data_IF_899830124205
#
_entry.id   IF_899830124205
#
_cell.length_a   1.000
_cell.length_b   1.000
_cell.length_c   1.000
_cell.angle_alpha   90.00
_cell.angle_beta   90.00
_cell.angle_gamma   90.00
#
_symmetry.space_group_name_H-M   'P 1'
#
loop_
_entity.id
_entity.type
_entity.pdbx_description
1 polymer ?
#
# COMPACT_ATOMS: atom_id res chain seq x y z
N UNK A 1 13.77 11.26 -6.13
CA UNK A 1 12.14 11.75 -5.93
C UNK A 1 11.31 10.49 -6.19
N UNK A 2 10.85 9.39 -5.61
CA UNK A 2 9.43 8.89 -5.86
C UNK A 2 8.13 9.28 -6.64
N UNK A 3 8.56 8.67 -7.97
CA UNK A 3 7.14 8.84 -8.69
C UNK A 3 6.45 7.94 -8.98
N UNK A 4 4.95 8.05 -8.73
CA UNK A 4 3.84 7.51 -8.43
C UNK A 4 3.20 7.78 -9.85
N UNK A 5 2.71 6.43 -10.19
CA UNK A 5 1.93 6.00 -11.27
C UNK A 5 0.48 5.40 -10.56
N UNK A 6 -0.71 6.10 -11.49
CA UNK A 6 -1.66 5.63 -10.90
C UNK A 6 -2.22 4.39 -11.80
N UNK A 7 -3.32 3.61 -11.02
CA UNK A 7 -3.86 2.80 -11.37
C UNK A 7 -5.34 3.27 -11.79
N UNK A 8 -5.79 3.55 -10.69
CA UNK A 8 -7.07 4.78 -10.40
C UNK A 8 -7.51 5.60 -9.72
N UNK A 9 -8.09 6.65 -9.48
CA UNK A 9 -7.77 7.73 -8.66
C UNK A 9 -9.05 7.01 -7.24
N UNK A 10 -8.62 7.65 -6.28
CA UNK A 10 -9.79 7.78 -4.79
C UNK A 10 -10.04 9.29 -4.23
N UNK A 11 -11.06 9.39 -4.44
CA UNK A 11 -10.89 11.15 -3.94
C UNK A 11 -11.08 11.65 -2.66
N UNK A 12 -11.47 10.26 -1.75
CA UNK A 12 -11.02 10.50 -0.20
C UNK A 12 -9.69 10.82 0.37
N UNK A 13 -8.81 10.49 -0.69
CA UNK A 13 -7.58 10.53 -0.29
C UNK A 13 -6.91 12.33 0.06
N UNK A 14 -7.62 12.79 -1.06
CA UNK A 14 -7.37 14.52 -1.12
C UNK A 14 -7.77 15.47 0.32
N UNK A 15 -8.62 14.83 0.91
CA UNK A 15 -9.37 15.20 2.34
C UNK A 15 -8.71 14.88 3.24
N UNK A 16 -8.34 13.60 3.13
CA UNK A 16 -7.33 13.15 4.52
C UNK A 16 -5.75 13.93 4.18
N UNK A 17 -5.46 14.06 2.85
CA UNK A 17 -4.56 14.73 3.21
C UNK A 17 -4.00 16.12 3.10
N UNK A 18 -5.56 17.12 3.43
CA UNK A 18 -4.95 18.45 3.69
C UNK A 18 -5.57 18.82 4.89
N UNK A 19 -5.90 17.68 5.85
CA UNK A 19 -5.84 17.20 6.76
C UNK A 19 -4.22 16.83 7.73
N UNK A 20 -4.41 15.80 7.29
CA UNK A 20 -2.56 15.55 7.55
C UNK A 20 -1.38 16.63 7.93
N UNK A 21 -1.61 17.66 6.02
CA UNK A 21 -0.83 18.64 6.53
C UNK A 21 -0.77 19.54 7.63
N UNK A 22 -1.83 20.01 8.35
CA UNK A 22 -2.42 20.37 9.59
C UNK A 22 -2.24 19.81 10.16
N UNK A 23 -1.62 18.66 10.44
CA UNK A 23 -1.70 17.61 11.80
C UNK A 23 -2.34 16.91 12.26
N UNK A 24 -3.07 16.87 11.56
CA UNK A 24 -4.84 16.32 12.41
C UNK A 24 -5.10 15.09 11.55
N UNK A 25 -5.05 14.02 12.08
CA UNK A 25 -5.24 12.74 11.48
C UNK A 25 -6.86 13.05 11.71
N UNK A 26 -7.68 12.87 10.23
CA UNK A 26 -8.84 12.23 9.64
C UNK A 26 -9.52 11.34 10.17
N UNK A 27 -10.96 11.43 10.09
CA UNK A 27 -11.13 10.16 10.43
C UNK A 27 -11.72 8.91 9.08
N UNK A 28 -11.49 9.60 8.25
CA UNK A 28 -11.33 8.80 7.05
C UNK A 28 -10.14 7.64 6.70
N UNK A 29 -9.04 8.48 7.08
CA UNK A 29 -7.50 7.53 7.38
C UNK A 29 -7.99 6.59 9.06
N UNK A 30 -9.09 6.42 9.59
CA UNK A 30 -8.69 5.59 10.53
C UNK A 30 -9.33 4.15 10.41
N UNK A 31 -10.44 4.11 9.39
CA UNK A 31 -11.14 3.19 9.20
C UNK A 31 -10.53 2.90 7.45
N UNK A 32 -9.79 3.69 6.51
CA UNK A 32 -9.12 3.40 5.31
C UNK A 32 -8.04 1.98 5.57
N UNK A 33 -7.86 0.99 4.65
CA UNK A 33 -6.88 0.22 4.49
C UNK A 33 -5.98 0.16 3.38
N UNK A 34 -4.63 -0.01 3.57
CA UNK A 34 -3.88 -0.22 2.44
C UNK A 34 -3.35 -1.15 2.37
N UNK A 35 -3.27 -1.80 1.03
CA UNK A 35 -2.26 -3.26 0.30
C UNK A 35 -1.75 -2.63 -0.04
N UNK A 36 0.01 -2.83 0.39
CA UNK A 36 1.04 -2.77 -0.11
C UNK A 36 1.99 -4.21 -0.46
N UNK A 37 2.04 -4.23 -2.03
CA UNK A 37 2.61 -5.59 -2.71
C UNK A 37 3.81 -5.09 -3.18
N UNK A 38 5.10 -5.66 -2.79
CA UNK A 38 6.53 -5.26 -2.89
C UNK A 38 6.44 -5.87 -4.44
N UNK A 39 7.08 -4.88 -5.66
CA UNK A 39 7.46 -5.51 -6.67
C UNK A 39 8.25 -6.80 -6.90
N UNK A 40 8.98 -7.26 -6.37
CA UNK A 40 9.79 -8.42 -5.69
C UNK A 40 9.28 -9.66 -5.59
N UNK A 41 7.87 -9.14 -5.43
CA UNK A 41 6.54 -10.22 -4.87
C UNK A 41 6.28 -10.88 -5.56
N UNK A 42 6.33 -10.09 -6.66
CA UNK A 42 4.75 -10.30 -8.00
C UNK A 42 5.87 -11.79 -8.66
N UNK A 43 5.07 -12.40 -8.91
CA UNK A 43 5.34 -13.46 -9.46
C UNK A 43 4.99 -13.88 -11.37
N UNK A 44 4.18 -12.43 -11.99
CA UNK A 44 4.45 -11.81 -13.04
C UNK A 44 4.67 -10.75 -13.45
N UNK A 45 5.14 -10.25 -14.42
CA UNK A 45 5.68 -8.60 -14.61
C UNK A 45 4.87 -7.78 -14.34
N UNK A 46 4.98 -6.41 -13.29
CA UNK A 46 4.94 -5.43 -13.31
C UNK A 46 3.20 -4.68 -13.82
N UNK A 47 3.81 -4.73 -15.68
CA UNK A 47 2.59 -4.26 -16.43
C UNK A 47 1.41 -5.17 -16.57
N UNK A 48 1.77 -6.46 -16.73
CA UNK A 48 0.70 -7.35 -16.74
C UNK A 48 -0.23 -7.18 -15.65
N UNK A 49 0.36 -7.42 -14.33
CA UNK A 49 -0.23 -7.32 -13.28
C UNK A 49 -1.02 -6.24 -13.13
N UNK A 50 -0.24 -4.42 -13.51
CA UNK A 50 -1.44 -3.46 -13.26
C UNK A 50 -2.58 -3.50 -13.98
N UNK A 51 -2.14 -4.93 -15.76
CA UNK A 51 -3.20 -4.37 -16.44
C UNK A 51 -4.69 -4.89 -16.02
N UNK A 52 -4.34 -6.40 -14.78
CA UNK A 52 -5.29 -7.08 -14.28
C UNK A 52 -5.65 -6.39 -13.00
N UNK A 53 -5.24 -5.35 -12.58
CA UNK A 53 -5.79 -4.81 -11.58
C UNK A 53 -6.35 -3.83 -12.20
N UNK A 54 -6.44 -3.01 -13.11
CA UNK A 54 -7.36 -2.30 -13.67
C UNK A 54 -8.74 -2.89 -14.34
N UNK A 55 -8.31 -4.10 -15.15
CA UNK A 55 -9.75 -5.33 -15.28
C UNK A 55 -10.55 -5.65 -14.24
N UNK A 56 -10.20 -5.64 -13.09
CA UNK A 56 -10.89 -6.00 -11.73
C UNK A 56 -11.01 -4.78 -11.18
N UNK A 57 -10.98 -3.30 -11.29
CA UNK A 57 -11.19 -2.16 -11.01
C UNK A 57 -10.95 -1.72 -9.95
N UNK A 58 -10.10 -1.99 -9.65
CA UNK A 58 -8.79 -2.34 -7.78
C UNK A 58 -8.90 0.10 -8.26
N UNK A 59 -8.57 0.35 -6.53
CA UNK A 59 -8.25 1.72 -6.50
C UNK A 59 -6.62 1.80 -5.97
N UNK A 60 -6.07 2.04 -6.88
CA UNK A 60 -4.44 2.31 -6.06
C UNK A 60 -3.51 2.95 -7.02
N UNK A 61 -2.19 3.04 -7.16
CA UNK A 61 -0.96 3.37 -7.56
C UNK A 61 -0.03 2.53 -7.38
N UNK A 62 1.06 2.56 -8.10
CA UNK A 62 2.57 2.06 -8.00
C UNK A 62 3.00 2.90 -8.16
N UNK A 63 4.80 2.17 -7.95
CA UNK A 63 6.00 3.13 -7.80
C UNK A 63 7.36 2.24 -8.20
N UNK A 64 8.12 2.58 -8.92
CA UNK A 64 9.15 1.49 -9.21
C UNK A 64 10.41 2.64 -8.62
N UNK A 65 11.50 2.47 -7.65
CA UNK A 65 11.97 2.77 -6.89
C UNK A 65 13.38 3.04 -7.74
N UNK A 66 13.67 4.40 -8.00
CA UNK A 66 15.35 4.10 -8.76
C UNK A 66 16.32 4.34 -7.53
N UNK A 67 17.73 4.50 -8.06
CA UNK A 67 18.79 4.48 -7.29
C UNK A 67 18.87 5.76 -6.17
N UNK A 68 19.02 5.97 -5.32
CA UNK A 68 19.30 4.59 -4.47
C UNK A 68 18.62 4.02 -3.40
N UNK A 69 17.65 4.49 -3.34
CA UNK A 69 16.24 3.44 -2.64
C UNK A 69 15.91 2.38 -3.50
N UNK A 70 16.97 1.76 -4.80
CA UNK A 70 15.94 0.43 -5.49
C UNK A 70 17.01 -0.49 -4.78
N UNK A 71 18.25 -0.01 -4.08
CA UNK A 71 18.65 -1.28 -3.29
C UNK A 71 18.53 -2.17 -2.53
N UNK A 72 17.43 -1.16 -1.66
CA UNK A 72 16.70 -2.23 -0.12
C UNK A 72 15.02 -2.37 -0.90
N UNK A 73 14.24 -1.44 -1.53
CA UNK A 73 13.35 -1.90 -2.55
C UNK A 73 13.44 -1.64 -3.67
N UNK A 74 12.54 -2.90 -4.66
CA UNK A 74 12.20 -2.57 -6.43
C UNK A 74 11.63 -1.05 -6.58
N UNK A 75 10.45 -1.11 -5.06
CA UNK A 75 9.24 -0.55 -5.49
C UNK A 75 8.04 -0.94 -5.07
N UNK A 76 6.96 -0.77 -5.65
CA UNK A 76 5.66 -1.10 -4.53
C UNK A 76 4.76 -0.62 -4.94
N UNK A 77 3.20 -1.89 -5.47
CA UNK A 77 1.77 -1.49 -5.76
C UNK A 77 1.55 -0.91 -4.65
N UNK A 78 0.55 -0.08 -4.32
CA UNK A 78 -0.70 0.13 -2.85
C UNK A 78 -2.01 0.32 -3.90
N UNK A 79 -3.13 -0.51 -3.00
CA UNK A 79 -4.62 -0.66 -3.46
C UNK A 79 -5.11 -0.08 -1.81
N UNK A 80 -5.95 0.76 -2.25
CA UNK A 80 -6.56 0.60 -1.42
C UNK A 80 -8.35 0.44 -1.16
N UNK A 81 -8.83 0.23 0.54
CA UNK A 81 -10.11 -0.59 0.90
C UNK A 81 -10.69 0.46 1.99
N UNK A 82 -11.90 0.73 1.67
CA UNK A 82 -12.90 1.30 3.17
C UNK A 82 -13.05 0.25 4.14
N UNK A 83 -12.38 -0.83 4.01
CA UNK A 83 -12.78 -2.00 5.22
C UNK A 83 -11.55 -2.88 5.11
N UNK A 84 -11.00 -3.54 6.17
CA UNK A 84 -10.75 -5.14 6.39
C UNK A 84 -11.22 -5.91 5.51
N UNK A 85 -12.35 -6.23 5.79
CA UNK A 85 -12.53 -7.34 4.77
C UNK A 85 -12.94 -7.48 3.12
N UNK A 86 -12.80 -5.76 2.48
CA UNK A 86 -12.47 -5.49 1.28
C UNK A 86 -11.11 -6.11 0.78
N UNK A 87 -9.95 -5.76 1.49
CA UNK A 87 -8.71 -5.78 1.75
C UNK A 87 -8.29 -7.14 1.86
N UNK A 88 -8.93 -7.96 2.74
CA UNK A 88 -8.87 -9.35 2.41
C UNK A 88 -9.37 -10.48 1.80
N UNK A 89 -10.82 -9.92 0.87
CA UNK A 89 -10.87 -10.63 -0.43
C UNK A 89 -9.59 -10.23 -1.49
N UNK A 90 -9.38 -9.26 -1.85
CA UNK A 90 -8.27 -8.51 -2.35
C UNK A 90 -7.34 -9.26 -2.42
N UNK A 91 -6.91 -10.23 -0.92
CA UNK A 91 -5.60 -10.76 -0.72
C UNK A 91 -5.57 -12.08 -1.44
N UNK A 92 -7.05 -12.46 -1.06
CA UNK A 92 -7.91 -13.87 -1.95
C UNK A 92 -7.61 -14.39 -3.30
N UNK A 93 -8.37 -12.83 -3.56
CA UNK A 93 -8.12 -12.59 -5.31
C UNK A 93 -6.59 -12.95 -5.73
N UNK A 94 -5.92 -12.23 -5.31
CA UNK A 94 -4.54 -12.11 -5.83
C UNK A 94 -3.28 -12.53 -5.69
N UNK A 95 -3.41 -13.38 -4.46
CA UNK A 95 -2.11 -14.80 -3.75
C UNK A 95 -1.44 -15.16 -4.84
N UNK A 96 -2.52 -15.49 -5.72
CA UNK A 96 -1.89 -16.21 -6.97
C UNK A 96 -0.80 -16.02 -8.18
N UNK A 97 -0.98 -14.68 -7.75
CA UNK A 97 0.30 -13.27 -8.87
C UNK A 97 1.07 -13.35 -7.59
N UNK A 98 0.94 -13.35 -6.47
CA UNK A 98 1.92 -13.02 -5.44
C UNK A 98 2.81 -13.97 -4.75
N UNK A 99 3.84 -14.03 -4.23
CA UNK A 99 4.58 -15.65 -3.94
C UNK A 99 5.46 -14.64 -2.30
N UNK A 100 5.27 -15.12 -1.37
CA UNK A 100 5.62 -14.38 -0.02
C UNK A 100 7.13 -14.86 -0.22
N UNK A 101 7.54 -13.39 -0.58
CA UNK A 101 9.02 -13.56 -0.20
C UNK A 101 9.12 -12.51 0.43
N UNK A 102 10.30 -12.58 1.70
CA UNK A 102 10.82 -11.59 3.01
C UNK A 102 11.91 -10.42 2.69
N UNK A 103 11.88 -10.86 1.46
CA UNK A 103 13.01 -9.87 1.05
C UNK A 103 13.24 -8.55 1.38
N UNK A 104 11.75 -7.87 1.30
CA UNK A 104 12.01 -6.69 1.54
C UNK A 104 10.83 -6.27 3.12
N UNK A 105 10.58 -7.09 3.62
CA UNK A 105 10.10 -7.33 5.22
C UNK A 105 10.80 -5.98 5.96
N UNK A 106 12.27 -6.27 6.17
CA UNK A 106 12.78 -5.10 6.46
C UNK A 106 12.65 -3.79 6.29
N UNK A 107 12.46 -3.20 4.69
CA UNK A 107 12.65 -2.15 4.88
C UNK A 107 10.91 -1.75 5.24
N UNK A 108 10.14 -1.92 5.02
CA UNK A 108 8.48 -1.99 4.83
C UNK A 108 8.42 -1.57 6.23
N UNK A 109 8.72 -2.93 7.70
CA UNK A 109 8.83 -2.71 8.85
C UNK A 109 9.31 -1.19 9.11
N UNK A 110 10.89 -1.60 9.08
CA UNK A 110 11.23 -0.36 9.37
C UNK A 110 10.78 1.40 9.04
N UNK A 111 10.60 1.21 7.83
CA UNK A 111 10.19 2.61 7.45
C UNK A 111 9.05 3.01 7.16
N UNK A 112 7.98 1.87 6.91
CA UNK A 112 6.34 2.20 6.05
C UNK A 112 5.30 1.32 7.86
N UNK A 113 6.41 0.96 8.81
CA UNK A 113 5.45 0.35 9.56
C UNK A 113 4.11 -0.54 9.13
N UNK A 114 4.56 -1.50 8.83
CA UNK A 114 2.97 -2.48 8.11
C UNK A 114 3.21 -3.91 9.31
N UNK A 115 2.13 -4.31 9.03
CA UNK A 115 2.00 -5.85 8.94
C UNK A 115 2.26 -7.08 8.04
N UNK A 116 2.08 -7.92 7.88
CA UNK A 116 2.26 -9.25 7.04
C UNK A 116 0.89 -10.16 6.57
N UNK A 117 0.88 -10.61 4.88
CA UNK A 117 0.00 -11.66 5.14
C UNK A 117 0.39 -12.23 3.82
N UNK A 118 0.21 -13.00 3.45
CA UNK A 118 0.69 -14.09 2.40
C UNK A 118 1.55 -13.49 1.28
N UNK A 119 2.78 -12.61 1.84
CA UNK A 119 3.71 -11.76 0.53
C UNK A 119 3.20 -9.90 0.64
N UNK A 120 1.66 -10.06 1.15
CA UNK A 120 1.21 -8.66 0.98
C UNK A 120 2.08 -7.89 2.62
N UNK A 121 2.09 -6.82 2.38
CA UNK A 121 1.64 -5.69 3.63
C UNK A 121 1.13 -4.80 3.57
N UNK A 122 0.48 -5.01 4.73
CA UNK A 122 -0.75 -3.70 5.35
C UNK A 122 -0.62 -3.26 5.87
N UNK A 123 -1.44 -1.89 6.36
CA UNK A 123 -1.99 -1.02 7.00
C UNK A 123 -3.07 -0.19 6.98
N UNK A 124 -3.49 0.32 8.72
CA UNK A 124 -4.73 1.75 8.00
C UNK A 124 -3.82 2.41 8.26
N UNK A 125 -4.78 3.76 7.56
CA UNK A 125 -4.09 4.97 6.91
C UNK A 125 -3.52 5.69 5.74
N UNK A 126 -3.15 7.21 5.74
CA UNK A 126 -2.68 7.69 4.19
C UNK A 126 -1.23 7.53 4.72
N UNK A 127 -0.76 7.36 3.76
CA UNK A 127 1.02 6.48 3.68
C UNK A 127 1.86 7.44 4.35
N UNK A 128 1.73 8.36 4.88
CA UNK A 128 2.69 8.99 5.72
C UNK A 128 2.51 9.06 7.01
N UNK A 129 3.37 8.22 7.63
CA UNK A 129 3.29 8.12 8.56
C UNK A 129 4.82 7.75 9.42
N UNK A 130 5.48 8.53 10.59
CA UNK A 130 5.36 8.34 11.79
C UNK A 130 4.82 9.76 12.74
N UNK A 131 4.22 10.57 12.36
CA UNK A 131 3.77 11.87 12.74
C UNK A 131 2.58 10.89 14.12
N UNK A 132 1.57 10.42 13.62
CA UNK A 132 0.26 9.48 14.48
C UNK A 132 1.06 8.86 15.18
N UNK A 133 2.11 8.04 15.15
CA UNK A 133 2.94 6.78 15.96
C UNK A 133 2.12 5.26 15.36
N UNK A 134 2.32 4.83 16.06
CA UNK A 134 1.68 3.13 15.52
C UNK A 134 -0.08 3.13 15.10
N UNK A 135 -0.22 2.70 13.67
CA UNK A 135 -1.42 1.92 13.76
C UNK A 135 -2.15 1.31 14.42
N UNK A 136 -1.74 0.23 14.94
CA UNK A 136 -2.53 -0.46 15.66
C UNK A 136 -3.23 -0.11 17.37
N UNK A 137 -2.29 0.92 17.32
CA UNK A 137 -2.94 1.56 18.60
C UNK A 137 -3.93 2.51 18.01
N UNK A 138 -4.38 3.19 17.14
CA UNK A 138 -5.50 4.16 16.95
C UNK A 138 -6.66 4.04 17.00
N UNK A 139 -7.53 4.33 17.87
CA UNK A 139 -9.01 4.19 17.89
C UNK A 139 -9.82 4.55 16.95
N UNK A 140 -10.55 3.67 16.73
CA UNK A 140 -11.90 4.20 15.86
C UNK A 140 -13.29 4.08 16.11
#
# INVERSE_FOLDING_TARGET
MIKWVGIKSWDKCGICWAYFKQGIQHENSLHCYKLGIPIVNLKIPLEEFVRILKEKGYVGKYSVFSFPLSILSKGVVILYFESEEEMRKAINELKEYVKDEGKEKWFYNTFVNVDWIDGFNYRRGCPEYDKFGDWRSWKT
#
